data_IF_583526492800
#
_entry.id   IF_583526492800
#
_cell.length_a   1.000
_cell.length_b   1.000
_cell.length_c   1.000
_cell.angle_alpha   90.00
_cell.angle_beta   90.00
_cell.angle_gamma   90.00
#
_symmetry.space_group_name_H-M   'P 1'
#
loop_
_entity.id
_entity.type
_entity.pdbx_description
1 polymer ?
#
# COMPACT_ATOMS: atom_id res chain seq x y z
N UNK A 1 -16.96 5.74 -8.35
CA UNK A 1 -16.62 4.00 -8.03
C UNK A 1 -15.05 4.06 -8.66
N UNK A 2 -14.76 5.16 -9.22
CA UNK A 2 -13.26 4.74 -9.80
C UNK A 2 -11.93 4.41 -8.21
N UNK A 3 -12.62 5.41 -7.05
CA UNK A 3 -11.14 5.38 -6.68
C UNK A 3 -10.68 3.67 -5.30
N UNK A 4 -11.83 2.80 -5.59
CA UNK A 4 -11.89 1.55 -5.19
C UNK A 4 -10.96 0.57 -6.28
N UNK A 5 -11.20 1.33 -7.62
CA UNK A 5 -10.00 0.41 -8.07
C UNK A 5 -8.80 0.69 -7.98
N UNK A 6 -8.42 1.89 -7.48
CA UNK A 6 -6.89 2.55 -7.34
C UNK A 6 -6.40 1.97 -6.17
N UNK A 7 -7.49 1.78 -5.11
CA UNK A 7 -6.22 1.21 -3.77
C UNK A 7 -6.28 -0.47 -3.47
N UNK A 8 -4.95 -1.15 -3.23
CA UNK A 8 -5.22 -2.40 -3.21
C UNK A 8 -6.10 -3.01 -2.10
N UNK A 9 -6.72 -3.92 -2.97
CA UNK A 9 -8.19 -5.03 -2.72
C UNK A 9 -7.95 -6.26 -2.46
N UNK A 10 -8.24 -6.73 -1.47
CA UNK A 10 -8.34 -8.72 -1.55
C UNK A 10 -9.57 -9.11 -2.41
N UNK A 11 -8.74 -9.98 -3.66
CA UNK A 11 -9.54 -10.80 -4.64
C UNK A 11 -11.24 -11.11 -4.45
N UNK A 12 -11.01 -11.45 -2.82
CA UNK A 12 -12.04 -11.38 -2.06
C UNK A 12 -13.24 -11.00 -1.81
N UNK A 13 -12.36 -9.72 -1.58
CA UNK A 13 -12.95 -8.57 -0.36
C UNK A 13 -14.58 -8.30 -0.46
N UNK A 14 -14.91 -7.80 0.41
CA UNK A 14 -16.02 -7.41 0.55
C UNK A 14 -16.31 -5.75 0.48
N UNK A 15 -16.86 -5.47 -0.12
CA UNK A 15 -16.87 -3.38 -0.74
C UNK A 15 -16.37 -3.21 0.64
N UNK A 16 -15.15 -2.36 0.72
CA UNK A 16 -14.93 -1.50 1.15
C UNK A 16 -15.83 -0.08 1.57
N UNK A 17 -15.81 0.33 3.12
CA UNK A 17 -16.95 1.14 3.45
C UNK A 17 -16.46 2.68 2.88
N UNK A 18 -17.15 3.72 2.60
CA UNK A 18 -16.61 5.12 1.88
C UNK A 18 -15.30 5.38 3.12
N UNK A 19 -15.65 5.53 4.23
CA UNK A 19 -14.26 5.93 4.97
C UNK A 19 -13.09 4.98 5.27
N UNK A 20 -13.50 3.66 5.05
CA UNK A 20 -12.16 2.58 5.10
C UNK A 20 -11.09 2.93 3.36
N UNK A 21 -12.30 3.29 2.55
CA UNK A 21 -11.70 3.65 1.24
C UNK A 21 -10.70 4.67 1.02
N UNK A 22 -11.64 6.03 2.21
CA UNK A 22 -10.40 6.99 1.96
C UNK A 22 -9.11 6.48 2.97
N UNK A 23 -9.12 6.15 3.76
CA UNK A 23 -8.63 5.78 4.81
C UNK A 23 -7.00 5.18 4.20
N UNK A 24 -7.39 4.15 3.52
CA UNK A 24 -6.50 3.15 2.72
C UNK A 24 -5.85 4.16 1.69
N UNK A 25 -6.97 5.20 0.82
CA UNK A 25 -6.39 5.93 -0.41
C UNK A 25 -5.45 6.71 0.17
N UNK A 26 -5.59 7.05 1.42
CA UNK A 26 -4.58 8.19 2.21
C UNK A 26 -3.21 7.78 2.43
N UNK A 27 -2.82 6.24 2.60
CA UNK A 27 -1.91 5.39 3.23
C UNK A 27 -1.42 5.42 2.22
N UNK A 28 -2.61 4.95 0.94
CA UNK A 28 -1.35 3.87 -0.52
C UNK A 28 -0.85 5.32 -1.04
N UNK A 29 -1.33 6.70 -1.13
CA UNK A 29 -0.75 7.71 -2.14
C UNK A 29 0.53 8.09 -0.87
N UNK A 30 0.79 7.96 0.07
CA UNK A 30 1.77 8.31 0.86
C UNK A 30 2.63 7.70 0.58
N UNK A 31 3.06 5.96 0.41
CA UNK A 31 3.83 5.04 -0.31
C UNK A 31 4.15 5.25 -1.02
N UNK A 32 3.07 5.56 -2.26
CA UNK A 32 3.62 6.04 -3.45
C UNK A 32 4.66 6.93 -3.87
N UNK A 33 4.48 8.18 -3.13
CA UNK A 33 5.20 9.33 -2.66
C UNK A 33 6.45 9.12 -2.44
N UNK A 34 6.81 8.12 -1.28
CA UNK A 34 8.35 7.36 -0.77
C UNK A 34 8.66 6.10 -1.92
N UNK A 35 8.09 6.05 -2.36
CA UNK A 35 8.28 4.63 -3.79
C UNK A 35 8.85 6.20 -4.65
N UNK A 36 8.10 6.79 -5.09
CA UNK A 36 8.78 8.15 -6.69
C UNK A 36 9.72 8.78 -5.92
N UNK A 37 10.49 8.69 -4.77
CA UNK A 37 11.44 9.87 -4.24
C UNK A 37 12.72 8.64 -3.93
N UNK A 38 12.18 7.65 -3.37
CA UNK A 38 13.57 6.91 -3.42
C UNK A 38 14.21 6.95 -4.58
N UNK A 39 13.75 6.22 -6.30
CA UNK A 39 14.37 6.05 -7.62
C UNK A 39 14.40 5.08 -7.52
N UNK A 40 14.08 3.89 -6.54
CA UNK A 40 14.24 2.51 -6.99
C UNK A 40 12.98 1.86 -7.47
N UNK A 41 13.70 0.25 -7.79
CA UNK A 41 12.30 -0.35 -8.63
C UNK A 41 11.31 -0.23 -7.56
N UNK A 42 10.08 -0.14 -7.67
CA UNK A 42 8.57 -0.24 -6.78
C UNK A 42 8.51 -1.44 -5.94
N UNK A 43 8.84 -2.60 -6.75
CA UNK A 43 8.64 -4.08 -6.04
C UNK A 43 10.39 -3.98 -5.10
N UNK A 44 10.96 -3.55 -5.63
CA UNK A 44 12.47 -3.72 -4.91
C UNK A 44 11.95 -2.73 -3.76
N UNK A 45 11.90 -1.69 -3.55
CA UNK A 45 11.66 -0.72 -2.17
C UNK A 45 10.67 -0.82 -1.26
N UNK A 46 9.06 -2.01 -1.55
CA UNK A 46 8.64 -2.06 -1.04
C UNK A 46 8.01 -3.68 -0.24
N UNK A 47 9.65 -4.45 -1.21
CA UNK A 47 9.74 -5.79 -0.35
C UNK A 47 11.18 -5.37 0.73
N UNK A 48 11.86 -4.45 0.22
CA UNK A 48 12.79 -4.15 1.47
C UNK A 48 12.37 -3.49 2.37
N UNK A 49 11.25 -2.79 2.70
CA UNK A 49 10.31 -2.63 3.56
C UNK A 49 9.23 -3.47 4.50
N UNK A 50 8.89 -4.66 3.43
CA UNK A 50 8.13 -5.15 4.31
C UNK A 50 9.55 -6.72 4.82
N UNK A 51 10.59 -6.81 4.38
CA UNK A 51 11.43 -7.34 4.99
C UNK A 51 11.94 -6.91 6.56
N UNK A 52 11.94 -5.78 6.31
CA UNK A 52 12.13 -5.05 7.90
C UNK A 52 13.70 -4.18 7.35
N UNK A 53 14.49 -4.85 6.67
CA UNK A 53 15.47 -3.90 5.85
C UNK A 53 15.33 -2.12 6.05
N UNK A 54 14.43 -2.03 6.08
CA UNK A 54 14.01 -0.11 6.50
C UNK A 54 13.27 0.17 7.27
N UNK A 55 13.66 1.35 7.90
CA UNK A 55 12.80 1.48 9.03
C UNK A 55 11.66 2.57 7.97
N UNK A 56 10.47 2.33 8.57
CA UNK A 56 8.93 2.31 8.02
C UNK A 56 8.20 3.27 9.18
N UNK A 57 9.31 4.78 8.79
CA UNK A 57 8.22 5.69 9.75
C UNK A 57 7.44 6.76 8.58
N UNK A 58 6.95 6.32 7.23
CA UNK A 58 5.74 6.81 6.42
C UNK A 58 4.37 6.20 7.19
N UNK A 59 3.27 7.61 7.31
CA UNK A 59 2.46 7.79 7.29
C UNK A 59 1.77 6.59 6.77
N UNK A 60 2.09 5.50 5.84
CA UNK A 60 1.67 4.73 5.06
C UNK A 60 1.83 2.98 5.80
N UNK A 61 2.38 3.18 6.65
CA UNK A 61 2.50 2.06 7.43
C UNK A 61 1.74 1.91 8.09
N UNK A 62 0.55 1.02 8.06
CA UNK A 62 -0.77 0.90 8.70
C UNK A 62 -0.67 -0.66 8.42
N UNK A 63 -1.76 -1.26 9.58
CA UNK A 63 -1.47 -2.42 9.25
C UNK A 63 -2.51 -3.27 8.08
N UNK A 64 -3.48 -2.29 8.19
CA UNK A 64 -4.27 -3.11 6.82
C UNK A 64 -3.34 -2.70 5.67
N UNK A 65 -2.93 -1.70 4.98
CA UNK A 65 -2.27 -1.71 3.99
C UNK A 65 -1.03 -2.44 4.02
N UNK A 66 -0.72 -2.89 5.31
CA UNK A 66 0.60 -4.10 5.33
C UNK A 66 0.46 -5.02 4.55
N UNK A 67 -1.04 -5.49 5.63
CA UNK A 67 -1.65 -6.61 4.89
C UNK A 67 -2.08 -6.79 3.52
N UNK A 68 -2.56 -6.01 3.20
CA UNK A 68 -2.91 -5.63 1.58
C UNK A 68 -1.47 -6.09 0.55
N UNK A 69 -0.10 -4.96 0.52
CA UNK A 69 1.14 -5.04 -0.01
C UNK A 69 1.42 -6.60 0.03
N UNK A 70 1.67 -7.16 1.45
CA UNK A 70 1.61 -8.93 1.44
C UNK A 70 1.09 -9.98 0.50
N UNK A 71 -0.24 -9.41 -0.18
CA UNK A 71 -1.32 -10.25 -0.48
C UNK A 71 -0.77 -10.24 -1.83
N UNK A 72 -0.37 -8.93 -2.54
CA UNK A 72 -0.31 -8.83 -4.24
C UNK A 72 0.66 -9.38 -4.89
N UNK A 73 0.26 -10.02 -5.67
CA UNK A 73 1.50 -10.89 -5.76
C UNK A 73 2.68 -9.91 -7.04
N UNK A 74 3.16 -9.95 -6.71
CA UNK A 74 4.64 -8.75 -7.55
C UNK A 74 4.95 -9.52 -9.46
N UNK A 75 4.47 -10.68 -9.44
CA UNK A 75 4.80 -11.48 -10.57
C UNK A 75 4.89 -10.44 -11.80
#
# INVERSE_FOLDING_TARGET
>A
ESLRSKVPTFPYEKRLSKIDTLRLAIAYIALLREVLASRENPHEFVASCLEGRREMTGAWNTSDLITRLCWIKWD
#
